data_IF_007258817219
#
_entry.id   IF_007258817219
#
_cell.length_a   1.000
_cell.length_b   1.000
_cell.length_c   1.000
_cell.angle_alpha   90.00
_cell.angle_beta   90.00
_cell.angle_gamma   90.00
#
_symmetry.space_group_name_H-M   'P 1'
#
loop_
_entity.id
_entity.type
_entity.pdbx_description
1 polymer ?
#
# COMPACT_ATOMS: atom_id res chain seq x y z
N UNK A 1 3.89 42.50 -16.58
CA UNK A 1 2.90 41.77 -16.79
C UNK A 1 3.48 40.57 -17.85
N UNK A 2 3.41 39.45 -17.55
CA UNK A 2 3.62 38.29 -17.81
C UNK A 2 3.16 37.80 -19.20
N UNK A 3 4.07 37.74 -19.85
CA UNK A 3 3.46 37.22 -21.48
C UNK A 3 3.37 35.44 -21.61
N UNK A 4 4.13 35.20 -20.17
CA UNK A 4 3.22 33.35 -20.49
C UNK A 4 2.69 33.00 -19.22
N UNK A 5 1.06 33.16 -18.98
CA UNK A 5 0.48 32.98 -18.51
C UNK A 5 0.11 31.35 -17.51
N UNK A 6 0.52 30.31 -18.40
CA UNK A 6 0.30 28.99 -18.28
C UNK A 6 1.39 28.23 -17.59
N UNK A 7 2.24 29.37 -17.51
CA UNK A 7 4.39 29.10 -16.84
C UNK A 7 3.90 29.58 -15.78
N UNK A 8 3.55 30.61 -15.52
CA UNK A 8 2.85 31.56 -14.37
C UNK A 8 1.94 30.77 -13.83
N UNK A 9 1.27 30.00 -14.08
CA UNK A 9 0.03 29.23 -13.41
C UNK A 9 0.34 27.73 -12.87
N UNK A 10 1.78 27.56 -13.44
CA UNK A 10 1.97 26.16 -13.50
C UNK A 10 3.46 25.83 -12.28
N UNK A 11 3.58 27.34 -11.91
CA UNK A 11 5.20 27.27 -11.37
C UNK A 11 4.95 26.57 -9.62
N UNK A 12 3.84 27.01 -9.39
CA UNK A 12 3.71 26.59 -8.03
C UNK A 12 3.71 24.91 -8.03
N UNK A 13 3.00 24.06 -9.05
CA UNK A 13 3.58 22.74 -9.30
C UNK A 13 4.70 22.55 -9.63
N UNK A 14 5.65 23.45 -10.59
CA UNK A 14 6.84 23.13 -10.63
C UNK A 14 7.81 22.87 -9.27
N UNK A 15 7.42 24.28 -8.97
CA UNK A 15 8.36 24.18 -7.47
C UNK A 15 8.37 23.34 -6.08
N UNK A 16 7.16 22.97 -5.92
CA UNK A 16 6.50 21.82 -5.16
C UNK A 16 6.88 20.07 -5.76
N UNK A 17 7.13 20.10 -6.82
CA UNK A 17 8.03 18.72 -7.74
C UNK A 17 9.28 18.88 -6.91
N UNK A 18 10.05 19.98 -7.65
CA UNK A 18 11.77 20.29 -7.06
C UNK A 18 11.74 20.17 -5.59
N UNK A 19 11.01 20.65 -5.27
CA UNK A 19 11.13 20.05 -3.37
C UNK A 19 11.20 19.12 -3.12
N UNK A 20 10.05 18.29 -3.65
CA UNK A 20 9.77 16.60 -3.30
C UNK A 20 10.95 15.72 -3.64
N UNK A 21 11.26 15.95 -4.88
CA UNK A 21 12.85 15.48 -5.89
C UNK A 21 13.86 16.24 -4.27
N UNK A 22 14.43 17.12 -4.29
CA UNK A 22 15.08 17.46 -3.14
C UNK A 22 15.22 16.84 -1.80
N UNK A 23 13.77 16.79 -1.27
CA UNK A 23 13.15 16.14 0.04
C UNK A 23 13.88 14.55 -0.05
N UNK A 24 13.70 14.04 -1.03
CA UNK A 24 13.39 12.78 -1.29
C UNK A 24 15.30 12.20 -1.10
N UNK A 25 15.85 12.99 -2.49
CA UNK A 25 17.20 12.90 -2.52
C UNK A 25 18.21 12.93 -0.98
N UNK A 26 17.95 13.90 0.15
CA UNK A 26 18.54 13.78 0.78
C UNK A 26 18.38 13.49 2.13
N UNK A 27 17.12 12.50 1.86
CA UNK A 27 16.44 11.25 2.64
C UNK A 27 17.46 10.11 2.02
N UNK A 28 17.09 9.52 1.31
CA UNK A 28 18.39 8.46 0.58
C UNK A 28 19.65 8.97 0.68
N UNK A 29 19.91 9.87 0.65
CA UNK A 29 21.48 10.26 0.93
C UNK A 29 22.02 10.19 2.24
N UNK A 30 21.06 11.39 2.98
CA UNK A 30 21.87 11.46 4.50
C UNK A 30 20.80 10.93 5.75
N UNK A 31 20.01 10.01 5.41
CA UNK A 31 19.13 9.34 6.14
C UNK A 31 18.07 10.31 7.10
N UNK A 32 18.32 11.44 6.62
CA UNK A 32 17.00 12.37 7.20
C UNK A 32 16.31 12.53 7.38
N UNK A 33 15.12 12.30 8.23
CA UNK A 33 13.60 12.04 8.57
C UNK A 33 12.48 12.87 7.50
N UNK A 34 12.14 12.22 6.57
CA UNK A 34 10.93 13.05 5.73
C UNK A 34 9.94 13.61 6.11
N UNK A 35 9.43 14.76 5.75
CA UNK A 35 8.30 14.89 6.14
C UNK A 35 7.30 14.92 5.12
N UNK A 36 6.56 13.94 5.32
CA UNK A 36 5.49 13.68 4.03
C UNK A 36 4.57 14.43 3.89
N UNK A 37 4.48 15.40 4.66
CA UNK A 37 3.25 16.53 4.19
C UNK A 37 4.10 17.24 3.48
N UNK A 38 5.24 17.97 3.35
CA UNK A 38 5.75 19.11 2.59
C UNK A 38 5.75 18.12 0.90
N UNK A 39 5.94 17.02 0.90
CA UNK A 39 6.22 16.09 -0.20
C UNK A 39 4.97 16.36 -1.34
N UNK A 40 4.92 16.21 -2.45
CA UNK A 40 3.64 15.79 -3.72
C UNK A 40 3.16 14.03 -3.22
N UNK A 41 1.85 14.55 -2.61
CA UNK A 41 1.13 12.85 -2.01
C UNK A 41 0.31 12.34 -2.98
N UNK A 42 0.18 12.93 -4.21
CA UNK A 42 -1.16 11.91 -4.76
C UNK A 42 -0.78 12.85 -6.93
N UNK A 43 -1.36 12.03 -7.61
CA UNK A 43 -1.23 12.16 -8.75
C UNK A 43 -2.50 13.32 -9.09
N UNK A 44 -3.04 13.65 -8.39
CA UNK A 44 -3.98 14.63 -8.86
C UNK A 44 -3.65 16.26 -8.57
N UNK A 45 -2.79 16.22 -7.49
CA UNK A 45 -2.10 17.62 -7.66
C UNK A 45 -1.06 17.79 -8.72
N UNK A 46 -1.37 16.63 -9.46
CA UNK A 46 0.10 16.83 -11.08
C UNK A 46 -0.77 16.99 -11.95
N UNK A 47 -2.18 16.38 -12.03
CA UNK A 47 -3.48 15.99 -13.17
C UNK A 47 -4.16 17.47 -13.18
N UNK A 48 -4.71 18.22 -11.54
CA UNK A 48 -5.16 19.25 -11.55
C UNK A 48 -5.36 20.64 -12.37
N UNK A 49 -3.66 21.04 -12.22
CA UNK A 49 -3.50 22.20 -12.42
C UNK A 49 -3.30 21.61 -14.25
N UNK A 50 -2.97 20.68 -14.77
CA UNK A 50 -2.69 19.90 -16.01
C UNK A 50 -4.11 20.21 -17.16
N UNK A 51 -4.91 19.58 -16.43
CA UNK A 51 -6.31 19.99 -16.92
C UNK A 51 -6.89 21.22 -16.92
N UNK A 52 -7.04 22.00 -15.84
CA UNK A 52 -6.87 23.86 -16.37
C UNK A 52 -6.13 24.25 -17.39
N UNK A 53 -5.29 24.14 -17.63
CA UNK A 53 -4.02 24.46 -18.75
C UNK A 53 -4.66 24.00 -20.05
N UNK A 54 -5.27 22.33 -20.14
CA UNK A 54 -5.53 22.14 -21.21
C UNK A 54 -7.32 22.73 -21.60
N UNK A 55 -7.95 22.47 -20.90
CA UNK A 55 -9.21 23.26 -21.18
C UNK A 55 -9.59 24.68 -21.45
N UNK A 56 -8.02 25.14 -21.15
CA UNK A 56 -7.85 26.98 -21.25
C UNK A 56 -7.33 26.74 -23.13
N UNK A 57 -6.78 25.68 -22.65
CA UNK A 57 -6.10 25.20 -24.60
C UNK A 57 -7.03 25.47 -25.74
N UNK A 58 -7.97 24.21 -25.33
CA UNK A 58 -8.94 23.72 -26.11
C UNK A 58 -10.19 24.52 -25.97
N UNK A 59 -10.50 26.21 -25.50
CA UNK A 59 -11.55 27.20 -25.48
C UNK A 59 -10.44 27.85 -26.16
N UNK A 60 -9.17 28.43 -26.17
CA UNK A 60 -8.59 29.24 -27.20
C UNK A 60 -8.23 28.73 -28.52
N UNK A 61 -8.90 27.37 -29.19
CA UNK A 61 -8.30 27.34 -30.28
C UNK A 61 -6.75 26.53 -30.39
N UNK A 62 -6.03 26.12 -29.57
CA UNK A 62 -4.96 25.35 -29.14
C UNK A 62 -4.66 24.01 -29.06
N UNK A 63 -5.78 23.28 -30.06
CA UNK A 63 -5.88 21.79 -29.64
C UNK A 63 -5.01 21.13 -30.05
N UNK A 64 -4.39 21.53 -30.86
CA UNK A 64 -2.47 20.88 -31.30
C UNK A 64 -1.62 20.73 -30.22
N UNK A 65 -1.38 22.16 -29.33
CA UNK A 65 -1.01 21.70 -28.30
C UNK A 65 -1.92 20.91 -27.11
N UNK A 66 -3.11 21.01 -27.20
CA UNK A 66 -3.72 20.53 -25.41
C UNK A 66 -3.80 18.87 -26.17
N UNK A 67 -3.74 18.64 -27.02
CA UNK A 67 -3.43 16.78 -27.75
C UNK A 67 -2.03 16.29 -28.27
N UNK A 68 -0.83 17.74 -27.76
CA UNK A 68 0.59 16.89 -28.12
C UNK A 68 0.89 16.89 -26.93
N UNK A 69 2.26 16.93 -26.21
CA UNK A 69 3.20 16.42 -25.31
C UNK A 69 2.24 16.90 -23.75
N UNK A 70 1.46 17.93 -23.73
CA UNK A 70 0.89 18.29 -22.53
C UNK A 70 -0.45 17.01 -22.40
N UNK A 71 -1.22 16.33 -23.46
CA UNK A 71 -1.78 15.45 -23.19
C UNK A 71 -0.95 13.87 -22.91
N UNK A 72 0.65 14.07 -23.30
CA UNK A 72 0.85 12.69 -23.21
C UNK A 72 1.50 12.39 -21.83
N UNK A 73 1.72 14.23 -21.37
CA UNK A 73 2.80 14.39 -19.83
C UNK A 73 0.94 13.81 -18.82
N UNK A 74 -0.40 14.16 -19.51
CA UNK A 74 -1.59 13.81 -18.47
C UNK A 74 -1.37 12.43 -18.26
N UNK A 75 -1.18 11.72 -19.68
CA UNK A 75 -1.42 10.52 -19.53
C UNK A 75 -0.54 9.56 -19.02
N UNK A 76 0.92 9.60 -19.04
CA UNK A 76 2.04 9.27 -18.34
C UNK A 76 1.23 9.84 -16.77
N UNK A 77 1.43 10.88 -16.52
CA UNK A 77 0.64 11.46 -14.77
C UNK A 77 -0.77 10.45 -14.24
N UNK A 78 -1.55 10.42 -14.98
CA UNK A 78 -2.66 8.85 -14.76
C UNK A 78 -2.30 8.18 -15.17
N UNK A 79 -1.39 7.00 -15.85
CA UNK A 79 -1.04 5.91 -15.41
C UNK A 79 -0.27 5.64 -14.09
N UNK A 80 1.30 5.85 -14.25
CA UNK A 80 1.88 5.78 -12.95
C UNK A 80 1.66 6.59 -11.74
N UNK A 81 1.10 7.82 -11.69
CA UNK A 81 0.95 8.69 -10.62
C UNK A 81 2.29 9.22 -10.35
N UNK A 82 2.34 9.41 -9.13
CA UNK A 82 3.67 9.63 -8.70
C UNK A 82 4.99 9.07 -7.94
N UNK A 83 4.26 7.28 -8.47
CA UNK A 83 5.15 6.28 -8.33
C UNK A 83 5.26 5.39 -9.48
N UNK A 84 6.58 5.21 -10.20
CA UNK A 84 6.47 4.61 -10.72
C UNK A 84 6.55 3.07 -11.28
N UNK A 85 5.99 2.47 -10.10
CA UNK A 85 5.25 0.88 -10.00
C UNK A 85 4.56 0.82 -8.72
N UNK A 86 3.41 0.23 -8.27
CA UNK A 86 2.81 -0.45 -6.97
C UNK A 86 3.55 -1.34 -6.89
N UNK A 87 4.03 -1.54 -5.94
CA UNK A 87 4.61 -2.77 -5.16
C UNK A 87 4.29 -3.76 -4.58
N UNK A 88 3.77 -4.75 -5.04
CA UNK A 88 3.47 -6.11 -4.23
C UNK A 88 4.08 -6.71 -3.24
N UNK A 89 3.56 -6.78 -1.73
CA UNK A 89 3.92 -7.55 -0.45
C UNK A 89 4.09 -9.16 -1.02
N UNK A 90 4.88 -9.94 -0.82
CA UNK A 90 4.87 -11.04 -0.93
C UNK A 90 5.82 -11.76 0.41
N UNK A 91 4.87 -12.83 1.28
CA UNK A 91 4.90 -13.32 2.56
C UNK A 91 4.45 -15.03 2.03
N UNK A 92 5.20 -16.01 3.03
CA UNK A 92 4.99 -17.27 3.34
C UNK A 92 3.65 -17.05 4.06
N UNK A 93 2.53 -18.36 4.45
CA UNK A 93 1.59 -18.55 4.95
C UNK A 93 1.72 -18.97 6.24
N UNK A 94 3.31 -19.80 6.61
CA UNK A 94 3.73 -20.38 7.59
C UNK A 94 4.18 -19.05 8.67
N UNK A 95 4.46 -18.11 7.96
CA UNK A 95 4.96 -16.83 9.07
C UNK A 95 3.87 -16.01 9.64
N UNK A 96 2.85 -16.47 8.91
CA UNK A 96 1.42 -14.78 9.42
C UNK A 96 0.87 -16.30 10.70
N UNK A 97 1.26 -17.85 10.32
CA UNK A 97 0.77 -18.79 10.93
C UNK A 97 0.72 -19.15 12.67
N UNK A 98 2.64 -18.67 12.39
CA UNK A 98 3.72 -18.66 13.80
C UNK A 98 3.54 -17.52 14.23
N UNK A 99 3.07 -15.79 13.70
CA UNK A 99 2.92 -14.84 14.42
C UNK A 99 1.25 -15.19 15.02
N UNK A 100 0.61 -15.65 14.59
CA UNK A 100 -1.01 -15.53 15.34
C UNK A 100 -0.43 -16.72 16.29
N UNK A 101 0.14 -17.67 16.19
CA UNK A 101 0.72 -19.18 17.46
C UNK A 101 1.06 -18.39 18.33
N UNK A 102 1.95 -17.09 18.46
CA UNK A 102 2.81 -16.44 20.01
C UNK A 102 1.82 -15.71 20.43
N UNK A 103 0.68 -14.82 19.59
CA UNK A 103 -0.16 -13.86 20.22
C UNK A 103 -1.11 -14.98 20.72
N UNK A 104 -2.21 -15.84 20.03
CA UNK A 104 -2.52 -16.96 20.51
C UNK A 104 -2.40 -17.64 21.93
N UNK A 105 -1.13 -18.12 21.99
CA UNK A 105 -0.06 -18.92 23.38
C UNK A 105 -0.36 -17.81 24.17
N UNK A 106 -0.04 -16.57 23.96
CA UNK A 106 0.32 -15.58 25.31
C UNK A 106 -1.21 -15.57 25.97
N UNK A 107 -2.27 -15.11 24.67
CA UNK A 107 -3.06 -14.41 25.27
C UNK A 107 -4.58 -15.63 25.80
N UNK A 108 -4.43 -16.65 24.98
CA UNK A 108 -5.37 -17.52 25.91
C UNK A 108 -4.66 -18.86 26.35
N UNK A 109 -3.45 -18.98 26.25
CA UNK A 109 -2.44 -20.46 26.49
C UNK A 109 -3.25 -21.58 25.77
N UNK A 110 -3.16 -21.55 24.58
CA UNK A 110 -3.73 -22.46 23.65
C UNK A 110 -2.52 -22.65 22.06
N UNK A 111 -2.23 -23.75 21.51
CA UNK A 111 -1.70 -23.77 20.54
C UNK A 111 -2.37 -23.81 18.91
N UNK A 112 -2.36 -22.17 18.20
CA UNK A 112 -3.03 -22.02 16.92
C UNK A 112 -2.73 -22.97 16.16
N UNK A 113 -1.44 -23.38 16.04
CA UNK A 113 -0.93 -24.61 14.65
C UNK A 113 -1.65 -25.74 14.75
N UNK A 114 -2.13 -26.37 16.10
CA UNK A 114 -3.21 -27.53 16.14
C UNK A 114 -4.25 -27.16 16.31
N UNK A 115 -4.79 -26.18 15.87
CA UNK A 115 -6.35 -26.27 15.70
C UNK A 115 -6.59 -26.74 14.29
N UNK A 116 -7.81 -27.12 14.14
CA UNK A 116 -8.11 -27.76 12.90
C UNK A 116 -8.69 -26.39 11.77
N UNK A 117 -8.95 -26.39 10.47
CA UNK A 117 -9.70 -25.80 9.82
C UNK A 117 -10.22 -24.56 10.24
N UNK A 118 -11.48 -25.19 10.32
CA UNK A 118 -12.96 -24.72 11.29
C UNK A 118 -12.84 -23.56 12.48
N UNK A 119 -11.79 -24.25 13.22
CA UNK A 119 -11.35 -23.63 14.56
C UNK A 119 -10.35 -22.39 14.02
N UNK A 120 -9.87 -22.28 13.47
CA UNK A 120 -8.89 -21.18 12.76
C UNK A 120 -9.53 -20.48 12.40
N UNK A 121 -10.81 -20.50 11.16
CA UNK A 121 -11.78 -19.42 10.36
C UNK A 121 -12.64 -19.31 11.78
N UNK A 122 -13.20 -19.44 12.89
CA UNK A 122 -13.90 -18.95 13.35
C UNK A 122 -13.35 -18.25 14.45
N UNK A 123 -12.32 -18.80 14.50
CA UNK A 123 -11.15 -17.35 15.76
C UNK A 123 -11.02 -16.61 14.90
N UNK A 124 -10.75 -16.22 13.83
CA UNK A 124 -10.31 -15.20 12.60
C UNK A 124 -11.44 -14.06 12.64
N UNK A 125 -12.74 -14.52 12.48
CA UNK A 125 -13.36 -13.95 12.34
C UNK A 125 -14.28 -13.35 13.89
N UNK A 126 -13.79 -13.74 14.53
CA UNK A 126 -14.64 -13.72 15.57
C UNK A 126 -13.48 -12.10 15.92
N UNK A 127 -12.13 -12.46 15.62
CA UNK A 127 -11.09 -11.45 16.32
C UNK A 127 -11.59 -10.23 15.28
N UNK A 128 -11.70 -10.42 14.03
CA UNK A 128 -12.28 -9.17 13.11
C UNK A 128 -13.21 -8.86 13.88
N UNK A 129 -14.37 -8.91 14.20
CA UNK A 129 -15.63 -8.76 14.43
C UNK A 129 -15.53 -7.81 15.44
N UNK A 130 -14.56 -7.96 16.57
CA UNK A 130 -14.15 -7.23 17.72
C UNK A 130 -13.77 -6.18 17.65
N UNK A 131 -13.17 -5.70 16.08
CA UNK A 131 -12.72 -4.34 15.67
C UNK A 131 -11.78 -4.12 17.09
N UNK A 132 -10.86 -4.50 17.96
CA UNK A 132 -9.95 -3.91 18.83
C UNK A 132 -8.36 -4.24 17.76
N UNK A 133 -7.58 -3.27 18.57
CA UNK A 133 -6.29 -3.21 17.76
C UNK A 133 -5.33 -3.80 18.94
N UNK A 134 -5.64 -5.02 19.31
CA UNK A 134 -5.12 -6.03 20.12
C UNK A 134 -3.41 -6.42 20.35
N UNK A 135 -3.09 -5.98 18.66
CA UNK A 135 -1.96 -6.09 18.40
C UNK A 135 -0.99 -5.31 18.47
N UNK A 136 -1.43 -4.15 18.80
CA UNK A 136 -0.89 -2.60 18.75
C UNK A 136 0.05 -2.22 19.93
N UNK A 137 0.10 -2.70 20.81
CA UNK A 137 0.62 -3.18 22.22
C UNK A 137 1.27 -4.55 22.39
N UNK A 138 1.26 -5.02 21.75
CA UNK A 138 1.97 -6.54 21.53
C UNK A 138 3.22 -6.68 21.51
N UNK A 139 3.99 -7.55 22.03
CA UNK A 139 5.20 -7.74 21.97
C UNK A 139 6.13 -8.80 21.66
N UNK A 140 6.34 -8.88 20.24
CA UNK A 140 6.26 -10.15 19.58
C UNK A 140 8.19 -10.79 20.25
N UNK A 141 8.52 -11.78 20.69
CA UNK A 141 9.41 -12.40 21.47
C UNK A 141 9.99 -12.67 20.15
N UNK A 142 9.95 -13.60 19.31
CA UNK A 142 10.15 -13.89 18.08
C UNK A 142 10.60 -13.12 17.32
N UNK A 143 11.58 -12.78 16.94
CA UNK A 143 12.46 -11.59 15.95
C UNK A 143 11.60 -12.23 14.71
N UNK A 144 11.43 -12.87 13.63
CA UNK A 144 10.68 -13.40 12.59
C UNK A 144 9.03 -12.91 13.22
N UNK A 145 8.67 -12.93 13.87
CA UNK A 145 7.34 -12.41 14.31
C UNK A 145 7.48 -11.11 14.42
N UNK A 146 8.23 -10.36 14.71
CA UNK A 146 8.27 -9.29 15.01
C UNK A 146 8.78 -8.45 13.78
N UNK A 147 9.23 -8.98 12.60
CA UNK A 147 9.75 -8.60 11.49
C UNK A 147 8.54 -8.83 10.73
N UNK A 148 7.62 -9.62 10.44
CA UNK A 148 6.32 -10.05 10.12
C UNK A 148 5.18 -8.56 10.25
N UNK A 149 5.32 -8.41 11.71
CA UNK A 149 4.41 -7.73 12.45
C UNK A 149 4.65 -6.64 11.92
N UNK A 150 6.10 -5.39 11.85
CA UNK A 150 6.39 -4.51 11.58
C UNK A 150 6.07 -4.33 10.20
N UNK A 151 6.19 -5.19 9.00
CA UNK A 151 5.79 -5.17 7.95
C UNK A 151 4.43 -4.37 7.78
N UNK A 152 3.53 -5.22 8.43
CA UNK A 152 2.49 -4.99 8.79
C UNK A 152 2.00 -3.19 9.21
N UNK A 153 3.16 -2.57 10.00
CA UNK A 153 3.13 -1.43 10.21
C UNK A 153 3.82 -0.41 9.45
N UNK A 154 4.68 -1.06 8.61
CA UNK A 154 5.14 -0.38 8.10
C UNK A 154 3.84 0.25 6.73
N UNK A 155 2.97 -0.63 6.09
CA UNK A 155 2.41 -0.89 5.37
C UNK A 155 1.22 0.50 5.75
N UNK A 156 0.96 0.57 6.69
CA UNK A 156 0.37 1.37 7.50
C UNK A 156 0.02 2.56 7.40
N UNK A 157 1.85 3.42 7.24
CA UNK A 157 2.33 4.26 7.13
C UNK A 157 2.40 4.98 5.65
N UNK A 158 2.37 3.78 4.71
CA UNK A 158 2.74 4.16 3.53
C UNK A 158 1.52 4.48 2.29
N UNK A 159 1.64 5.54 1.84
CA UNK A 159 0.73 5.55 0.31
C UNK A 159 0.11 4.27 -0.23
N UNK A 160 -1.25 4.51 0.29
CA UNK A 160 -1.77 3.36 -0.68
C UNK A 160 -2.04 3.24 -2.16
N UNK A 161 -1.20 4.74 -2.79
CA UNK A 161 -0.79 4.48 -4.60
C UNK A 161 0.08 3.85 -4.57
N UNK A 162 1.07 3.61 -3.67
CA UNK A 162 2.65 3.04 -4.02
C UNK A 162 2.08 1.60 -3.62
N UNK A 163 1.27 0.97 -3.00
CA UNK A 163 0.80 -0.53 -2.95
C UNK A 163 -0.05 -1.15 -3.67
N UNK A 164 0.26 -2.72 -4.27
CA UNK A 164 -0.15 -3.48 -5.13
C UNK A 164 -1.02 -4.27 -4.15
N UNK A 165 -0.38 -5.71 -4.11
CA UNK A 165 -1.54 -7.02 -3.90
C UNK A 165 -0.95 -7.36 -2.51
N UNK A 166 -1.00 -7.83 -1.19
CA UNK A 166 -0.48 -8.64 -0.66
C UNK A 166 -0.78 -10.50 -1.17
N UNK A 167 0.51 -10.90 -1.79
CA UNK A 167 0.73 -11.94 -2.13
C UNK A 167 1.10 -13.05 -0.75
N UNK A 168 0.64 -13.95 -1.26
CA UNK A 168 0.48 -15.47 -0.41
C UNK A 168 1.55 -16.53 -0.57
N UNK A 169 2.72 -16.95 -0.48
CA UNK A 169 3.08 -18.20 -0.54
C UNK A 169 2.82 -19.25 0.02
N UNK A 170 2.65 -20.75 -0.26
CA UNK A 170 2.77 -21.71 0.09
C UNK A 170 1.25 -21.62 0.68
N UNK A 171 0.15 -21.28 0.47
CA UNK A 171 -1.25 -21.20 0.83
C UNK A 171 -1.93 -22.12 0.56
N UNK A 172 -2.00 -22.79 1.77
CA UNK A 172 -3.12 -24.21 1.60
C UNK A 172 -4.23 -24.25 2.33
N UNK A 173 -4.96 -22.89 3.23
CA UNK A 173 -6.01 -23.23 3.67
C UNK A 173 -7.10 -21.24 3.80
N UNK A 174 -8.20 -21.04 3.53
CA UNK A 174 -8.70 -19.97 3.86
C UNK A 174 -8.34 -19.50 4.84
N UNK A 175 -7.75 -19.91 5.95
CA UNK A 175 -7.67 -19.26 7.22
C UNK A 175 -6.38 -18.78 6.89
N UNK A 176 -5.29 -18.85 6.10
CA UNK A 176 -3.95 -18.03 5.33
C UNK A 176 -4.46 -16.80 5.05
N UNK A 177 -5.85 -16.49 4.09
CA UNK A 177 -5.95 -15.07 3.50
C UNK A 177 -7.18 -14.71 5.25
N UNK A 178 -7.52 -15.24 5.35
CA UNK A 178 -7.90 -14.48 6.95
C UNK A 178 -7.49 -14.08 7.59
N UNK A 179 -6.04 -14.80 8.00
CA UNK A 179 -5.24 -14.25 8.76
C UNK A 179 -4.25 -12.76 7.98
N UNK A 180 -3.99 -12.78 7.39
CA UNK A 180 -3.22 -11.27 6.36
C UNK A 180 -4.40 -10.54 6.63
N UNK A 181 -6.29 -10.78 6.36
CA UNK A 181 -6.74 -9.70 6.55
C UNK A 181 -7.27 -9.19 8.16
N UNK A 182 -6.94 -10.16 9.04
CA UNK A 182 -6.93 -9.87 10.60
C UNK A 182 -6.16 -9.04 10.74
N UNK A 183 -4.35 -9.08 10.19
CA UNK A 183 -3.17 -8.37 10.39
C UNK A 183 -3.24 -7.26 9.86
N UNK A 184 -3.70 -7.00 9.01
CA UNK A 184 -4.05 -5.16 8.10
C UNK A 184 -4.91 -4.70 8.84
N UNK A 185 -6.00 -5.23 9.61
CA UNK A 185 -7.26 -4.58 10.33
C UNK A 185 -6.77 -4.18 11.78
N UNK A 186 -5.59 -5.11 12.30
CA UNK A 186 -5.32 -4.70 13.72
C UNK A 186 -3.62 -3.84 13.31
N UNK A 187 -3.13 -3.44 12.39
CA UNK A 187 -2.02 -2.73 11.59
C UNK A 187 -2.88 -1.31 11.51
N UNK A 188 -3.98 -1.24 11.55
CA UNK A 188 -5.00 -0.24 11.07
C UNK A 188 -4.99 0.29 9.45
N UNK A 189 -4.48 -0.75 8.48
CA UNK A 189 -4.33 0.10 7.40
C UNK A 189 -5.86 0.41 6.58
N UNK A 190 -5.86 1.40 6.28
CA UNK A 190 -6.90 1.93 5.81
C UNK A 190 -7.76 1.47 4.70
N UNK A 191 -6.30 1.61 3.57
CA UNK A 191 -7.06 0.90 2.10
C UNK A 191 -6.32 -0.84 2.28
N UNK A 192 -7.30 -1.81 3.00
CA UNK A 192 -6.65 -3.14 2.56
C UNK A 192 -6.26 -3.66 1.23
N UNK A 193 -4.92 -4.03 1.00
CA UNK A 193 -4.60 -4.48 0.26
C UNK A 193 -4.99 -5.43 0.20
N UNK A 194 -5.95 -6.17 -1.26
CA UNK A 194 -5.73 -6.99 -1.72
C UNK A 194 -4.85 -8.37 -1.71
N UNK A 195 -5.45 -9.34 -0.86
CA UNK A 195 -4.85 -10.73 -0.35
C UNK A 195 -4.91 -11.57 -1.78
N UNK A 196 -3.96 -12.10 -2.56
CA UNK A 196 -3.62 -12.80 -3.21
C UNK A 196 -3.24 -14.36 -3.32
N UNK A 197 -3.98 -15.19 -2.57
CA UNK A 197 -2.99 -16.96 -2.60
C UNK A 197 -2.39 -17.42 -4.01
N UNK A 198 -1.60 -17.48 -3.80
CA UNK A 198 -0.90 -18.76 -5.11
C UNK A 198 -0.73 -19.63 -4.94
N UNK A 199 -1.35 -20.76 -5.81
CA UNK A 199 -1.15 -21.86 -5.75
C UNK A 199 -0.49 -22.47 -6.61
N UNK A 200 0.32 -22.92 -6.25
CA UNK A 200 1.99 -23.28 -6.49
C UNK A 200 2.12 -25.13 -7.06
N UNK A 201 1.45 -25.85 -6.40
CA UNK A 201 1.28 -27.08 -6.96
C UNK A 201 0.18 -27.85 -7.34
N UNK A 202 -0.13 -28.93 -8.37
CA UNK A 202 -1.20 -29.38 -8.40
C UNK A 202 -1.99 -29.57 -7.38
N UNK A 203 -1.99 -29.77 -5.99
CA UNK A 203 -2.42 -30.30 -5.28
C UNK A 203 -3.31 -29.12 -4.70
N UNK A 204 -2.08 -27.67 -4.80
CA UNK A 204 -2.94 -26.16 -4.45
C UNK A 204 -4.49 -26.14 -5.01
N UNK A 205 -4.11 -26.49 -6.85
CA UNK A 205 -5.19 -26.14 -7.32
C UNK A 205 -6.35 -27.08 -7.52
N UNK A 206 -6.31 -28.47 -6.73
CA UNK A 206 -7.71 -29.00 -6.77
C UNK A 206 -8.07 -28.64 -5.77
N UNK A 207 -7.33 -28.17 -4.46
CA UNK A 207 -8.12 -27.65 -3.19
C UNK A 207 -8.06 -25.85 -3.57
N UNK A 208 -8.27 -25.35 -4.53
CA UNK A 208 -8.47 -23.77 -4.61
C UNK A 208 -10.24 -24.12 -4.95
N UNK A 209 -11.09 -24.87 -4.35
CA UNK A 209 -12.40 -24.59 -4.53
C UNK A 209 -13.00 -24.06 -3.33
#
# INVERSE_FOLDING_TARGET
KTFEPYRVYLRPLRDKMRKTHRLIERHLVAKKQLDQKKLLSSKEEILKPLRVVRESLEQNQNENIASGDLLDLMRRAKCFGINLAKLDIRQESSRHSQLLAEYVKKKNNSNYLNWNENKKIKYLIREMKKNRKSFKNFNFKNKENNEVWSTFKLLADEPSECLGAYVISMTSASSDVLAVYLMQMQANIKNKLRVVPLFETLQDLKNAK
#
